data_IF_680619965304
#
_entry.id   IF_680619965304
#
_cell.length_a   1.000
_cell.length_b   1.000
_cell.length_c   1.000
_cell.angle_alpha   90.00
_cell.angle_beta   90.00
_cell.angle_gamma   90.00
#
_symmetry.space_group_name_H-M   'P 1'
#
loop_
_entity.id
_entity.type
_entity.pdbx_description
1 polymer ?
#
# COMPACT_ATOMS: atom_id res chain seq x y z
N UNK A 1 28.90 -13.68 -27.46
CA UNK A 1 27.67 -14.40 -27.22
C UNK A 1 28.28 -15.89 -27.20
N UNK A 2 28.26 -16.32 -26.24
CA UNK A 2 27.86 -17.97 -25.69
C UNK A 2 26.86 -18.16 -26.13
N UNK A 3 26.66 -18.86 -27.30
CA UNK A 3 24.86 -19.33 -27.82
C UNK A 3 24.49 -20.11 -27.05
N UNK A 4 23.60 -19.94 -25.91
CA UNK A 4 22.63 -20.96 -25.04
C UNK A 4 22.41 -22.34 -26.16
N UNK A 5 22.56 -23.44 -25.49
CA UNK A 5 22.10 -23.94 -26.37
C UNK A 5 21.14 -24.43 -26.81
N UNK A 6 20.09 -25.00 -27.46
CA UNK A 6 18.88 -25.30 -27.82
C UNK A 6 18.34 -26.33 -26.19
N UNK A 7 18.65 -27.15 -25.85
CA UNK A 7 18.58 -28.06 -24.91
C UNK A 7 18.51 -27.06 -23.09
N UNK A 8 19.95 -26.14 -23.36
CA UNK A 8 19.64 -25.18 -22.21
C UNK A 8 17.96 -24.36 -22.37
N UNK A 9 18.07 -23.66 -23.71
CA UNK A 9 16.67 -22.68 -23.55
C UNK A 9 15.20 -23.77 -23.14
N UNK A 10 15.05 -25.07 -24.26
CA UNK A 10 14.17 -25.92 -23.50
C UNK A 10 14.30 -26.22 -22.17
N UNK A 11 15.12 -26.82 -21.07
CA UNK A 11 15.32 -26.67 -19.58
C UNK A 11 15.32 -25.61 -19.04
N UNK A 12 15.47 -24.24 -19.23
CA UNK A 12 14.63 -22.69 -18.89
C UNK A 12 13.71 -22.49 -18.95
N UNK A 13 13.17 -23.20 -20.20
CA UNK A 13 11.58 -22.96 -20.26
C UNK A 13 10.45 -23.86 -20.07
N UNK A 14 10.85 -24.79 -19.53
CA UNK A 14 10.33 -26.08 -18.85
C UNK A 14 10.01 -25.79 -17.04
N UNK A 15 11.66 -25.02 -17.07
CA UNK A 15 11.61 -24.79 -15.31
C UNK A 15 10.42 -23.20 -15.31
N UNK A 16 10.48 -22.43 -16.04
CA UNK A 16 9.82 -21.46 -15.81
C UNK A 16 8.01 -21.73 -16.08
N UNK A 17 7.68 -22.55 -16.92
CA UNK A 17 6.32 -23.06 -17.08
C UNK A 17 5.84 -24.03 -15.91
N UNK A 18 7.14 -24.37 -15.09
CA UNK A 18 6.25 -25.45 -13.90
C UNK A 18 6.14 -23.91 -12.99
N UNK A 19 7.04 -23.36 -12.72
CA UNK A 19 6.97 -21.92 -11.85
C UNK A 19 5.83 -21.75 -11.89
N UNK A 20 5.45 -20.87 -13.10
CA UNK A 20 3.99 -20.19 -13.68
C UNK A 20 3.19 -21.74 -13.19
N UNK A 21 3.29 -22.08 -13.76
CA UNK A 21 1.55 -23.38 -13.11
C UNK A 21 1.50 -23.44 -11.49
N UNK A 22 2.88 -23.51 -10.86
CA UNK A 22 2.62 -23.58 -9.29
C UNK A 22 1.79 -22.18 -8.90
N UNK A 23 2.07 -20.87 -9.53
CA UNK A 23 2.15 -19.81 -8.89
C UNK A 23 0.80 -19.60 -9.80
N UNK A 24 0.03 -20.11 -11.10
CA UNK A 24 -0.64 -20.02 -10.97
C UNK A 24 -2.17 -20.26 -10.03
N UNK A 25 -1.63 -21.83 -9.50
CA UNK A 25 -2.68 -22.59 -8.76
C UNK A 25 -2.31 -22.15 -7.53
N UNK A 26 -1.52 -21.39 -6.90
CA UNK A 26 -1.80 -20.85 -5.34
C UNK A 26 -2.21 -19.48 -5.16
N UNK A 27 -2.26 -18.55 -6.76
CA UNK A 27 -2.75 -17.93 -6.91
C UNK A 27 -4.65 -17.93 -7.08
N UNK A 28 -4.93 -18.64 -7.97
CA UNK A 28 -6.35 -19.07 -8.17
C UNK A 28 -6.66 -19.87 -6.56
N UNK A 29 -6.03 -19.98 -6.05
CA UNK A 29 -6.68 -20.99 -4.43
C UNK A 29 -6.50 -19.53 -3.66
N UNK A 30 -5.81 -18.51 -3.62
CA UNK A 30 -5.96 -17.52 -2.79
C UNK A 30 -4.63 -18.19 -1.35
N UNK A 31 -3.76 -19.35 -2.03
CA UNK A 31 -3.14 -19.73 -0.66
C UNK A 31 -1.58 -19.44 -1.02
N UNK A 32 -0.98 -19.08 0.40
CA UNK A 32 0.69 -18.21 0.48
C UNK A 32 1.54 -18.96 -0.20
N UNK A 33 2.43 -18.40 -0.78
CA UNK A 33 3.15 -19.21 -1.58
C UNK A 33 4.69 -19.44 -0.75
N UNK A 34 4.66 -19.20 0.72
CA UNK A 34 5.62 -18.63 1.38
C UNK A 34 5.43 -19.68 2.67
N UNK A 35 5.96 -20.04 3.71
CA UNK A 35 5.98 -21.39 4.76
C UNK A 35 6.98 -20.18 5.54
N UNK A 36 6.78 -20.39 7.34
CA UNK A 36 7.82 -20.24 8.36
C UNK A 36 9.19 -20.33 8.11
N UNK A 37 9.23 -22.03 7.27
CA UNK A 37 11.02 -22.48 7.09
C UNK A 37 11.55 -22.35 5.76
N UNK A 38 12.11 -22.29 5.23
CA UNK A 38 12.47 -22.75 3.78
C UNK A 38 13.85 -23.12 3.15
N UNK A 39 14.72 -23.74 5.01
CA UNK A 39 15.72 -24.65 4.95
C UNK A 39 15.77 -26.11 4.62
N UNK A 40 17.06 -26.46 4.09
CA UNK A 40 16.71 -27.99 3.37
C UNK A 40 16.54 -28.90 4.48
N UNK A 41 17.00 -28.93 5.63
CA UNK A 41 16.72 -29.83 6.57
C UNK A 41 15.17 -30.05 7.10
N UNK A 42 14.17 -28.59 6.87
CA UNK A 42 12.40 -28.35 6.68
C UNK A 42 12.29 -29.82 6.60
N UNK A 43 11.19 -30.01 7.12
CA UNK A 43 10.55 -31.26 7.07
C UNK A 43 8.85 -30.52 6.07
N UNK A 44 9.11 -29.44 5.74
CA UNK A 44 7.64 -28.80 5.33
C UNK A 44 8.35 -27.24 5.12
N UNK A 45 9.29 -27.09 3.30
CA UNK A 45 9.34 -26.20 3.07
C UNK A 45 9.27 -25.14 2.43
N UNK A 46 8.13 -24.77 2.70
CA UNK A 46 7.22 -23.63 2.31
C UNK A 46 6.35 -24.07 0.94
N UNK A 47 5.23 -23.97 1.01
CA UNK A 47 4.50 -24.35 0.17
C UNK A 47 4.79 -24.73 -1.63
N UNK A 48 5.62 -23.18 -1.88
CA UNK A 48 5.79 -23.03 -2.87
C UNK A 48 6.43 -24.18 -3.69
N UNK A 49 8.27 -24.67 -2.45
CA UNK A 49 9.06 -25.28 -2.98
C UNK A 49 8.01 -26.88 -3.00
N UNK A 50 7.53 -26.97 -1.81
CA UNK A 50 6.71 -28.61 -1.34
C UNK A 50 5.69 -28.62 -2.56
N UNK A 51 5.17 -27.81 -3.25
CA UNK A 51 4.25 -28.34 -4.63
C UNK A 51 5.65 -28.40 -5.48
N UNK A 52 6.50 -27.55 -5.81
CA UNK A 52 7.41 -27.74 -6.80
C UNK A 52 8.56 -29.24 -6.74
N UNK A 53 8.86 -29.99 -5.39
CA UNK A 53 9.07 -30.77 -5.45
C UNK A 53 7.85 -31.93 -6.01
N UNK A 54 6.62 -31.72 -4.94
CA UNK A 54 5.52 -32.79 -5.67
C UNK A 54 5.58 -32.79 -7.24
N UNK A 55 5.45 -32.09 -7.82
CA UNK A 55 5.81 -31.66 -9.58
C UNK A 55 6.89 -32.01 -9.78
N UNK A 56 7.89 -31.75 -9.35
CA UNK A 56 9.39 -32.99 -10.04
C UNK A 56 9.02 -34.64 -9.62
N UNK A 57 8.31 -34.72 -8.16
CA UNK A 57 8.56 -36.25 -8.30
C UNK A 57 7.58 -36.96 -9.24
N UNK A 58 6.78 -36.22 -10.17
CA UNK A 58 5.43 -36.97 -11.25
C UNK A 58 6.59 -36.60 -12.37
N UNK A 59 7.59 -36.59 -12.90
CA UNK A 59 8.11 -35.65 -13.83
C UNK A 59 9.25 -35.43 -14.03
N UNK A 60 10.20 -36.34 -14.02
CA UNK A 60 11.89 -36.70 -14.06
C UNK A 60 12.64 -35.96 -14.98
N UNK A 61 11.88 -35.08 -15.69
CA UNK A 61 12.67 -33.67 -16.47
C UNK A 61 12.31 -32.57 -15.75
N UNK A 62 11.43 -32.69 -15.14
CA UNK A 62 11.07 -31.61 -13.88
C UNK A 62 12.06 -31.52 -13.25
N UNK A 63 12.47 -32.85 -12.58
CA UNK A 63 13.40 -32.58 -11.00
C UNK A 63 14.36 -33.24 -11.47
N UNK A 64 14.97 -33.34 -12.83
CA UNK A 64 16.57 -32.93 -12.84
C UNK A 64 16.44 -31.73 -13.11
N UNK A 65 15.60 -30.59 -12.99
CA UNK A 65 15.85 -28.83 -13.32
C UNK A 65 15.33 -28.22 -12.42
N UNK A 66 14.87 -28.71 -11.50
CA UNK A 66 14.36 -27.92 -9.96
C UNK A 66 15.01 -27.99 -8.72
N UNK A 67 14.66 -27.15 -7.52
CA UNK A 67 15.19 -27.39 -6.55
C UNK A 67 16.87 -27.11 -6.42
N UNK A 68 17.35 -28.38 -6.22
CA UNK A 68 18.86 -28.70 -5.88
C UNK A 68 19.64 -29.02 -6.97
N UNK A 69 18.74 -29.68 -8.20
CA UNK A 69 19.59 -29.70 -9.20
C UNK A 69 19.05 -28.68 -10.39
N UNK A 70 18.28 -27.85 -10.01
CA UNK A 70 18.65 -26.19 -10.80
C UNK A 70 19.80 -25.62 -10.54
N UNK A 71 20.34 -24.86 -11.98
CA UNK A 71 21.23 -24.44 -12.15
C UNK A 71 21.90 -23.40 -10.90
N UNK A 72 22.67 -24.02 -10.34
CA UNK A 72 23.23 -22.38 -9.21
C UNK A 72 23.21 -21.25 -9.58
N UNK A 73 22.05 -20.84 -8.57
CA UNK A 73 21.55 -18.96 -8.76
C UNK A 73 22.27 -18.30 -10.16
N UNK A 74 21.85 -17.88 -10.42
CA UNK A 74 21.92 -16.36 -11.37
C UNK A 74 23.23 -15.81 -11.03
N UNK A 75 23.35 -15.67 -9.59
CA UNK A 75 24.24 -14.94 -8.81
C UNK A 75 25.75 -15.57 -9.09
N UNK A 76 26.04 -16.60 -9.11
CA UNK A 76 27.30 -17.71 -9.78
C UNK A 76 27.77 -17.16 -10.95
N UNK A 77 26.42 -16.80 -11.77
CA UNK A 77 27.04 -16.35 -13.12
C UNK A 77 27.23 -14.81 -13.24
N UNK A 78 26.59 -14.13 -12.33
CA UNK A 78 27.00 -12.83 -12.37
C UNK A 78 28.31 -12.90 -11.96
N UNK A 79 28.38 -13.38 -11.19
CA UNK A 79 30.23 -13.04 -10.62
C UNK A 79 31.30 -13.27 -11.97
N UNK A 80 30.79 -14.56 -12.88
CA UNK A 80 31.23 -14.63 -13.88
C UNK A 80 31.06 -13.56 -14.77
N UNK A 81 30.56 -12.71 -15.06
CA UNK A 81 29.80 -11.78 -15.85
C UNK A 81 30.42 -10.76 -15.35
N UNK A 82 30.81 -10.34 -14.13
CA UNK A 82 31.69 -9.24 -13.70
C UNK A 82 32.70 -9.29 -13.23
N UNK A 83 33.54 -10.46 -12.85
CA UNK A 83 34.95 -11.28 -12.67
C UNK A 83 35.82 -10.37 -11.91
N UNK A 84 36.96 -10.08 -12.45
CA UNK A 84 37.67 -9.04 -11.51
C UNK A 84 37.21 -7.10 -11.95
N UNK A 85 36.40 -6.95 -12.79
CA UNK A 85 35.68 -6.07 -13.53
C UNK A 85 35.26 -5.06 -12.41
N UNK A 86 35.60 -3.36 -12.49
CA UNK A 86 34.98 -2.61 -11.67
C UNK A 86 33.57 -2.45 -11.84
N UNK A 87 32.93 -2.38 -10.52
CA UNK A 87 31.44 -2.36 -10.62
C UNK A 87 30.75 -1.27 -9.72
N UNK A 88 29.66 -0.71 -9.72
CA UNK A 88 28.73 0.26 -9.05
C UNK A 88 27.98 -0.45 -8.55
N UNK A 89 27.24 -0.12 -7.37
CA UNK A 89 26.35 -0.81 -6.10
C UNK A 89 24.88 0.52 -6.60
N UNK A 90 23.76 -0.26 -6.47
CA UNK A 90 23.15 0.36 -5.95
C UNK A 90 22.18 -0.20 -5.06
N UNK A 91 21.87 -0.05 -4.00
CA UNK A 91 21.08 -0.29 -2.76
C UNK A 91 20.09 0.75 -2.45
N UNK A 92 18.90 0.01 -2.69
CA UNK A 92 17.57 0.06 -1.89
C UNK A 92 17.00 -0.39 -0.79
N UNK A 93 16.26 0.55 0.01
CA UNK A 93 15.85 -0.10 1.68
C UNK A 93 14.40 -0.44 1.57
N UNK A 94 13.74 -1.04 1.72
CA UNK A 94 12.15 -1.27 1.61
C UNK A 94 11.33 -2.08 3.43
N UNK A 95 10.50 -1.79 3.31
CA UNK A 95 10.03 -2.64 4.61
C UNK A 95 8.75 -3.48 3.55
N UNK A 96 9.13 -5.06 4.36
CA UNK A 96 8.16 -6.25 3.89
C UNK A 96 6.44 -6.05 4.75
N UNK A 97 5.31 -6.45 4.33
CA UNK A 97 3.99 -6.59 5.21
C UNK A 97 3.85 -6.80 6.54
N UNK A 98 5.26 -8.09 7.02
CA UNK A 98 5.47 -8.03 8.42
C UNK A 98 6.53 -6.98 9.25
N UNK A 99 6.53 -5.82 8.41
CA UNK A 99 7.43 -4.94 8.79
C UNK A 99 8.59 -4.95 9.36
N UNK A 100 9.33 -6.25 8.45
CA UNK A 100 11.01 -6.03 8.62
C UNK A 100 11.51 -5.75 7.76
N UNK A 101 12.50 -4.97 7.79
CA UNK A 101 13.78 -4.52 6.97
C UNK A 101 14.50 -4.90 6.11
N UNK A 102 14.31 -4.74 4.85
CA UNK A 102 15.09 -5.28 4.05
C UNK A 102 15.95 -4.44 2.99
N UNK A 103 16.79 -5.09 2.28
CA UNK A 103 17.80 -4.46 1.33
C UNK A 103 18.33 -4.84 0.29
N UNK A 104 17.74 -4.40 -1.09
CA UNK A 104 18.26 -4.69 -2.25
C UNK A 104 19.46 -4.31 -2.56
N UNK A 105 20.01 -5.04 -3.40
CA UNK A 105 21.27 -4.90 -3.93
C UNK A 105 21.35 -5.07 -5.46
N UNK A 106 22.00 -4.02 -6.56
CA UNK A 106 21.81 -4.24 -8.05
C UNK A 106 23.37 -4.33 -8.19
N UNK A 107 23.91 -4.65 -8.83
CA UNK A 107 25.00 -4.15 -9.34
C UNK A 107 25.06 -3.76 -10.82
N UNK A 108 26.04 -2.87 -11.24
CA UNK A 108 25.71 -2.13 -12.33
C UNK A 108 27.68 -1.85 -12.88
N UNK A 109 27.99 -2.82 -13.76
CA UNK A 109 29.48 -3.14 -14.70
C UNK A 109 29.13 -3.08 -16.08
N UNK A 110 30.32 -2.93 -16.41
CA UNK A 110 30.58 -3.51 -18.02
C UNK A 110 30.54 -4.73 -18.31
N UNK A 111 30.11 -5.19 -19.18
CA UNK A 111 30.75 -6.24 -19.36
C UNK A 111 32.19 -6.76 -20.71
N UNK A 112 32.61 -8.13 -20.40
CA UNK A 112 33.60 -8.02 -21.60
C UNK A 112 33.09 -7.60 -22.98
N UNK A 113 32.29 -7.43 -23.64
CA UNK A 113 31.66 -6.74 -24.61
C UNK A 113 31.60 -5.08 -24.56
N UNK A 114 32.04 -4.99 -23.69
CA UNK A 114 31.80 -3.53 -23.42
C UNK A 114 30.17 -2.67 -23.10
N UNK A 115 29.63 -3.73 -22.95
CA UNK A 115 28.20 -3.06 -22.87
C UNK A 115 27.43 -2.57 -21.27
N UNK A 116 26.90 -1.51 -20.49
CA UNK A 116 26.53 -1.60 -19.12
C UNK A 116 25.60 -2.34 -18.94
N UNK A 117 25.53 -3.25 -18.05
CA UNK A 117 24.82 -4.00 -17.30
C UNK A 117 24.22 -3.61 -16.00
N UNK A 118 23.24 -3.85 -15.63
CA UNK A 118 22.10 -3.96 -15.03
C UNK A 118 21.36 -5.16 -14.26
N UNK A 119 21.82 -5.60 -13.43
CA UNK A 119 21.88 -7.11 -12.80
C UNK A 119 21.56 -7.09 -11.28
N UNK A 120 19.97 -7.56 -10.75
CA UNK A 120 19.48 -7.87 -9.62
C UNK A 120 20.53 -8.58 -8.77
N UNK A 121 20.77 -8.30 -7.79
CA UNK A 121 21.98 -9.53 -7.35
C UNK A 121 21.41 -10.25 -5.88
N UNK A 122 21.17 -9.51 -5.16
CA UNK A 122 21.05 -9.73 -3.36
C UNK A 122 19.17 -8.79 -3.15
N UNK A 123 18.68 -10.01 -2.32
CA UNK A 123 17.44 -8.98 -1.48
C UNK A 123 17.54 -9.89 0.09
N UNK A 124 18.36 -8.90 0.79
CA UNK A 124 18.85 -9.24 2.18
C UNK A 124 17.81 -8.79 3.35
N UNK A 125 17.51 -9.78 4.41
CA UNK A 125 16.40 -9.16 5.54
C UNK A 125 17.85 -8.60 6.38
N UNK A 126 17.56 -6.98 6.46
CA UNK A 126 18.61 -6.35 7.22
C UNK A 126 17.53 -6.40 9.12
N UNK A 127 18.54 -6.47 10.41
CA UNK A 127 17.39 -6.37 11.29
C UNK A 127 17.66 -4.51 11.57
N UNK A 128 17.87 -3.80 11.28
CA UNK A 128 18.09 -2.63 11.19
C UNK A 128 18.38 -1.75 10.25
N UNK A 129 18.05 -0.24 10.10
CA UNK A 129 18.22 0.27 8.97
C UNK A 129 19.59 1.23 8.97
N UNK A 130 20.13 1.18 10.30
CA UNK A 130 21.50 1.53 10.75
C UNK A 130 22.81 1.39 9.67
N UNK A 131 23.30 2.60 9.47
CA UNK A 131 24.68 2.56 8.54
C UNK A 131 25.34 1.29 8.30
N UNK A 132 25.25 1.00 9.51
CA UNK A 132 26.70 0.11 9.99
C UNK A 132 26.58 -1.24 9.71
N UNK A 133 25.24 -1.32 9.92
CA UNK A 133 24.16 -3.11 9.67
C UNK A 133 24.39 -2.71 8.12
N UNK A 134 23.94 -1.99 7.52
CA UNK A 134 23.45 -2.15 6.06
C UNK A 134 25.25 -2.44 5.59
N UNK A 135 26.12 -1.71 5.56
CA UNK A 135 27.53 -1.87 5.25
C UNK A 135 28.08 -2.76 5.84
N UNK A 136 27.64 -3.92 6.76
CA UNK A 136 28.14 -5.60 7.20
C UNK A 136 27.63 -6.37 6.13
N UNK A 137 26.09 -6.08 6.13
CA UNK A 137 25.66 -6.67 5.05
C UNK A 137 25.77 -6.85 3.83
N UNK A 138 26.20 -5.78 3.32
CA UNK A 138 26.52 -5.34 1.87
C UNK A 138 27.61 -6.39 1.82
N UNK A 139 28.53 -5.86 2.39
CA UNK A 139 29.81 -6.91 2.60
C UNK A 139 30.18 -8.06 2.83
N UNK A 140 29.42 -8.74 3.58
CA UNK A 140 29.00 -10.22 3.76
C UNK A 140 28.51 -10.24 2.47
N UNK A 141 27.50 -10.09 1.54
CA UNK A 141 26.74 -10.69 0.59
C UNK A 141 28.09 -10.53 -0.77
N UNK A 142 28.73 -9.09 -0.69
CA UNK A 142 29.76 -9.82 -1.95
C UNK A 142 30.89 -10.45 -1.61
N UNK A 143 31.17 -10.71 -0.32
CA UNK A 143 32.24 -11.37 0.45
C UNK A 143 32.05 -12.98 -0.30
N UNK A 144 30.68 -13.28 -0.19
CA UNK A 144 30.06 -14.52 -0.15
C UNK A 144 29.87 -15.27 -1.84
N UNK A 145 30.26 -13.80 -2.76
CA UNK A 145 30.14 -13.96 -3.90
C UNK A 145 31.11 -13.29 -4.69
N UNK A 146 32.21 -13.64 -3.80
CA UNK A 146 34.01 -13.43 -3.86
C UNK A 146 34.22 -12.00 -5.34
N UNK A 147 32.91 -11.34 -4.91
CA UNK A 147 33.73 -9.84 -4.97
C UNK A 147 34.23 -8.94 -4.14
N UNK A 148 35.29 -8.59 -4.70
CA UNK A 148 36.21 -7.67 -4.42
C UNK A 148 35.14 -6.14 -4.19
N UNK A 149 35.36 -5.56 -2.63
CA UNK A 149 35.07 -4.22 -2.34
C UNK A 149 35.65 -3.17 -2.82
N UNK A 150 37.26 -3.39 -3.08
CA UNK A 150 38.16 -2.50 -3.74
C UNK A 150 37.95 -2.61 -5.37
N UNK A 151 37.02 -3.31 -5.99
CA UNK A 151 36.36 -2.93 -6.82
C UNK A 151 35.26 -2.19 -7.16
N UNK A 152 34.88 -1.52 -6.37
CA UNK A 152 33.29 -0.86 -6.05
C UNK A 152 34.20 0.97 -6.33
N UNK A 153 33.61 1.14 -7.61
CA UNK A 153 33.78 2.49 -8.29
C UNK A 153 32.38 3.81 -8.43
N UNK A 154 31.68 2.95 -7.66
CA UNK A 154 30.37 3.95 -7.34
C UNK A 154 29.49 3.03 -5.96
N UNK A 155 28.47 4.60 -5.59
CA UNK A 155 28.10 3.81 -4.82
C UNK A 155 26.15 4.90 -4.97
N UNK A 156 24.79 4.39 -5.37
CA UNK A 156 23.73 5.03 -5.43
C UNK A 156 22.94 4.44 -4.45
N UNK A 157 22.53 5.59 -3.55
CA UNK A 157 21.45 4.86 -2.34
C UNK A 157 20.27 6.57 -2.54
N UNK A 158 19.27 6.31 -2.01
CA UNK A 158 18.54 7.35 -1.54
C UNK A 158 19.44 8.51 -0.74
N UNK A 159 18.28 9.29 -0.25
CA UNK A 159 18.50 10.42 0.25
C UNK A 159 18.08 10.30 2.15
N UNK A 160 17.82 9.08 2.66
CA UNK A 160 17.49 8.65 3.41
C UNK A 160 18.68 9.23 4.88
N UNK A 161 18.26 9.50 5.86
CA UNK A 161 19.61 9.82 6.98
C UNK A 161 20.33 8.39 7.34
N UNK A 162 20.28 7.40 6.86
CA UNK A 162 21.40 6.37 7.13
C UNK A 162 21.78 6.54 5.94
N UNK A 163 21.37 6.29 5.00
CA UNK A 163 22.34 6.26 4.04
C UNK A 163 22.78 7.72 3.21
N UNK A 164 22.73 8.94 3.68
CA UNK A 164 23.25 10.24 3.23
C UNK A 164 23.37 11.48 4.03
N UNK A 165 24.04 11.42 4.94
CA UNK A 165 24.17 12.57 5.82
C UNK A 165 25.77 13.28 5.95
N UNK A 166 25.67 13.63 7.46
CA UNK A 166 26.96 14.35 7.56
C UNK A 166 27.87 13.27 8.97
N UNK A 167 27.00 12.40 9.50
CA UNK A 167 27.51 11.46 10.44
C UNK A 167 27.46 9.78 10.61
N UNK A 168 28.40 9.28 10.38
CA UNK A 168 28.69 7.90 10.77
C UNK A 168 27.18 7.24 9.61
N UNK A 169 26.70 7.95 7.90
CA UNK A 169 25.96 7.42 7.26
C UNK A 169 27.05 6.17 6.54
N UNK A 170 25.51 5.78 5.30
CA UNK A 170 26.37 4.16 4.92
C UNK A 170 27.61 4.71 3.84
N UNK A 171 27.34 6.09 3.03
CA UNK A 171 28.18 6.75 2.22
C UNK A 171 29.62 6.71 2.34
N UNK A 172 29.67 7.42 4.02
CA UNK A 172 30.83 7.78 4.61
C UNK A 172 31.47 6.13 5.14
N UNK A 173 31.04 5.56 5.74
CA UNK A 173 31.22 4.21 5.96
C UNK A 173 32.09 3.87 4.92
N UNK A 174 31.32 3.94 3.95
CA UNK A 174 31.86 3.39 2.85
C UNK A 174 33.08 3.98 1.65
N UNK A 175 32.77 5.21 2.19
CA UNK A 175 34.31 5.94 1.47
C UNK A 175 35.52 5.56 2.31
N UNK A 176 35.19 5.53 3.21
CA UNK A 176 36.53 5.16 4.50
C UNK A 176 37.15 3.59 3.97
N UNK A 177 36.46 3.09 3.15
CA UNK A 177 36.53 1.61 3.10
C UNK A 177 37.52 1.32 1.88
N UNK A 178 36.84 1.94 1.18
CA UNK A 178 36.58 2.11 -0.56
C UNK A 178 36.54 3.23 -1.13
N UNK A 179 37.67 4.15 -1.02
CA UNK A 179 37.69 6.18 -1.79
C UNK A 179 37.67 5.94 -3.02
N UNK A 180 37.64 5.16 -3.69
CA UNK A 180 36.85 5.23 -4.85
C UNK A 180 35.71 5.28 -5.59
N UNK A 181 35.06 5.08 -4.15
CA UNK A 181 33.47 4.75 -4.46
C UNK A 181 32.36 5.92 -4.59
N UNK A 182 31.99 6.63 -5.78
CA UNK A 182 31.79 7.75 -5.82
C UNK A 182 30.44 7.10 -5.60
N UNK A 183 30.26 8.56 -4.84
CA UNK A 183 28.49 8.53 -4.15
C UNK A 183 27.63 9.10 -5.39
N UNK A 184 26.55 8.60 -5.63
CA UNK A 184 25.62 9.05 -6.71
C UNK A 184 24.08 9.44 -6.09
N UNK A 185 23.13 10.59 -5.25
CA UNK A 185 22.13 10.99 -5.28
C UNK A 185 21.17 10.27 -5.82
N UNK A 186 20.04 9.70 -5.49
CA UNK A 186 19.03 9.07 -6.20
C UNK A 186 18.14 10.60 -6.42
N UNK A 187 18.24 10.71 -8.06
CA UNK A 187 17.74 11.50 -8.39
C UNK A 187 16.16 12.04 -8.55
N UNK A 188 15.34 10.81 -8.18
CA UNK A 188 14.06 10.96 -8.23
C UNK A 188 13.44 10.95 -7.21
N UNK A 189 14.56 10.71 -5.90
CA UNK A 189 14.21 10.95 -4.41
C UNK A 189 14.68 12.92 -4.14
N UNK A 190 15.24 13.13 -5.11
CA UNK A 190 15.89 14.77 -4.84
C UNK A 190 14.59 15.16 -5.63
N UNK A 191 14.13 15.14 -6.58
CA UNK A 191 13.11 15.25 -7.55
C UNK A 191 11.65 15.77 -6.91
N UNK A 192 11.93 14.88 -6.06
CA UNK A 192 10.54 14.17 -5.06
C UNK A 192 10.99 15.59 -3.75
N UNK A 193 11.46 15.23 -3.54
CA UNK A 193 12.21 16.71 -2.22
C UNK A 193 11.95 18.00 -2.55
N UNK A 194 12.38 18.16 -3.90
CA UNK A 194 12.29 19.37 -4.33
C UNK A 194 10.67 20.00 -4.51
N UNK A 195 9.45 18.48 -5.34
CA UNK A 195 8.22 18.87 -5.67
C UNK A 195 7.89 19.14 -4.22
N UNK A 196 8.08 18.19 -3.00
CA UNK A 196 7.33 18.63 -1.69
C UNK A 196 8.03 20.16 -1.09
N UNK A 197 8.70 20.26 -1.39
CA UNK A 197 9.19 21.42 -0.61
C UNK A 197 8.29 22.42 -1.38
N UNK A 198 8.43 22.83 -2.53
CA UNK A 198 7.70 23.85 -3.28
C UNK A 198 6.10 23.43 -3.08
N UNK A 199 5.14 22.56 -3.08
CA UNK A 199 4.22 22.27 -2.72
C UNK A 199 3.70 22.64 -1.69
N UNK A 200 4.92 22.83 -0.29
CA UNK A 200 4.34 23.33 0.78
C UNK A 200 4.28 24.62 1.02
N UNK A 201 5.27 25.45 0.11
CA UNK A 201 5.60 27.01 -0.34
C UNK A 201 4.05 27.60 -1.12
N UNK A 202 3.42 26.52 -2.06
CA UNK A 202 2.45 26.91 -2.45
C UNK A 202 1.37 27.09 -1.82
N UNK A 203 0.43 27.92 -1.38
CA UNK A 203 -0.64 28.29 -0.53
C UNK A 203 -1.78 26.84 -1.03
N UNK A 204 -2.17 27.23 -1.61
CA UNK A 204 -3.30 26.38 -2.48
C UNK A 204 -2.88 24.82 -2.74
N UNK A 205 -1.99 24.52 -3.32
CA UNK A 205 -1.05 23.14 -3.29
C UNK A 205 -1.59 22.58 -1.74
N UNK A 206 -0.28 23.45 -0.62
CA UNK A 206 -0.51 23.19 0.77
C UNK A 206 -1.88 22.83 1.40
N UNK A 207 -2.61 23.77 1.06
CA UNK A 207 -4.06 23.64 1.29
C UNK A 207 -4.68 22.18 1.47
N UNK A 208 -4.58 22.29 -0.72
CA UNK A 208 -5.58 20.83 -0.60
C UNK A 208 -4.42 19.28 -0.11
N UNK A 209 -3.17 19.61 0.29
CA UNK A 209 -2.39 17.93 0.98
C UNK A 209 -2.71 18.28 2.09
N UNK A 210 -3.07 19.40 2.84
CA UNK A 210 -3.44 19.38 3.98
C UNK A 210 -5.42 18.97 4.13
N UNK A 211 -5.69 19.28 3.53
CA UNK A 211 -7.19 18.52 3.29
C UNK A 211 -7.00 17.20 3.03
N UNK A 212 -6.66 16.51 2.57
CA UNK A 212 -6.22 15.15 2.13
C UNK A 212 -5.82 14.58 2.92
N UNK A 213 -4.97 15.36 3.91
CA UNK A 213 -4.39 14.55 5.39
C UNK A 213 -4.85 14.53 6.34
N UNK A 214 -5.85 15.47 6.70
CA UNK A 214 -7.50 15.53 7.50
C UNK A 214 -8.20 14.32 7.11
N UNK A 215 -8.65 13.97 5.96
CA UNK A 215 -9.06 13.04 5.76
C UNK A 215 -9.08 11.39 6.27
N UNK A 216 -7.43 11.38 6.11
CA UNK A 216 -6.81 9.94 6.45
C UNK A 216 -6.70 9.89 7.82
N UNK A 217 -6.59 11.29 8.63
CA UNK A 217 -6.28 10.92 9.88
C UNK A 217 -7.59 11.45 10.71
N UNK A 218 -8.34 11.80 9.66
CA UNK A 218 -10.03 11.60 11.07
C UNK A 218 -10.49 10.49 10.87
N UNK A 219 -10.20 8.85 10.18
CA UNK A 219 -10.71 7.50 10.24
C UNK A 219 -10.07 7.05 11.93
N UNK A 220 -9.59 7.40 12.52
CA UNK A 220 -8.64 7.18 13.66
C UNK A 220 -9.80 7.74 15.16
N UNK A 221 -10.34 8.58 14.62
CA UNK A 221 -11.41 8.64 15.74
C UNK A 221 -12.75 9.17 15.55
N UNK A 222 -13.56 8.98 16.34
CA UNK A 222 -15.62 9.52 15.84
C UNK A 222 -16.11 9.04 15.08
N UNK A 223 -17.09 8.12 15.01
CA UNK A 223 -18.76 8.62 15.15
C UNK A 223 -19.36 8.63 13.53
N UNK A 224 -19.61 7.49 13.06
CA UNK A 224 -20.88 7.57 11.84
C UNK A 224 -21.14 8.88 11.34
N UNK A 225 -21.75 9.63 11.75
CA UNK A 225 -22.51 10.58 11.71
C UNK A 225 -21.40 12.21 11.14
N UNK A 226 -20.51 12.20 12.20
CA UNK A 226 -19.04 13.13 11.98
C UNK A 226 -18.47 12.62 10.54
N UNK A 227 -18.53 11.38 10.11
CA UNK A 227 -17.74 10.92 9.45
C UNK A 227 -18.71 10.92 7.65
N UNK A 228 -19.60 11.15 7.75
CA UNK A 228 -20.64 11.19 6.54
C UNK A 228 -20.50 12.86 6.45
N UNK A 229 -20.60 13.91 7.63
CA UNK A 229 -20.82 15.58 7.48
C UNK A 229 -19.35 15.47 7.13
N UNK A 230 -17.88 14.99 7.15
CA UNK A 230 -17.13 15.42 6.62
C UNK A 230 -16.87 14.85 5.53
N UNK A 231 -17.48 13.77 5.00
CA UNK A 231 -17.09 13.16 3.27
C UNK A 231 -17.80 14.41 2.75
N UNK A 232 -19.41 14.80 3.06
CA UNK A 232 -19.84 15.89 2.42
C UNK A 232 -19.19 17.03 1.91
N UNK A 233 -18.31 17.58 3.43
CA UNK A 233 -17.51 18.69 3.16
C UNK A 233 -16.72 18.44 2.16
N UNK A 234 -15.88 17.56 1.98
CA UNK A 234 -14.68 17.40 1.87
C UNK A 234 -14.79 17.22 0.31
N UNK A 235 -16.19 16.64 -0.10
CA UNK A 235 -16.52 16.63 -1.67
C UNK A 235 -16.53 17.97 -1.76
N UNK A 236 -17.02 19.28 -1.56
CA UNK A 236 -17.36 19.93 -1.83
C UNK A 236 -16.31 21.32 -1.63
N UNK A 237 -15.36 20.43 -0.91
CA UNK A 237 -14.05 21.18 -1.20
C UNK A 237 -12.93 20.87 -2.29
N UNK A 238 -13.12 19.31 -2.99
CA UNK A 238 -12.33 18.91 -4.26
C UNK A 238 -13.18 19.78 -4.85
N UNK A 239 -14.10 19.75 -5.17
CA UNK A 239 -14.90 20.51 -5.95
C UNK A 239 -14.63 21.88 -6.03
N UNK A 240 -14.81 22.88 -5.35
CA UNK A 240 -14.16 23.56 -4.97
C UNK A 240 -12.71 24.25 -5.85
N UNK A 241 -11.88 23.23 -5.52
CA UNK A 241 -10.50 23.13 -5.52
C UNK A 241 -10.25 22.98 -7.49
N UNK A 242 -11.19 21.93 -8.00
CA UNK A 242 -11.60 21.53 -9.33
C UNK A 242 -11.91 22.61 -10.15
N UNK A 243 -12.68 23.65 -9.04
CA UNK A 243 -13.51 25.01 -10.23
C UNK A 243 -12.55 26.17 -10.25
N UNK A 244 -11.97 26.27 -8.71
CA UNK A 244 -11.09 27.68 -8.43
C UNK A 244 -9.43 27.64 -8.33
N UNK A 245 -9.21 26.14 -7.92
CA UNK A 245 -7.83 25.76 -7.91
C UNK A 245 -6.70 26.29 -9.15
N UNK A 246 -7.61 25.75 -10.33
CA UNK A 246 -6.28 26.05 -11.59
C UNK A 246 -5.47 27.01 -11.47
N UNK A 247 -6.35 27.94 -11.75
CA UNK A 247 -6.04 29.70 -12.00
C UNK A 247 -4.97 29.97 -10.41
N UNK A 248 -5.30 29.76 -9.26
CA UNK A 248 -4.75 30.21 -7.90
C UNK A 248 -3.07 29.28 -8.20
N UNK A 249 -3.06 27.97 -8.59
CA UNK A 249 -2.11 27.18 -8.75
C UNK A 249 -1.24 27.41 -9.87
N UNK A 250 -1.79 28.11 -11.06
CA UNK A 250 -0.77 28.83 -12.31
C UNK A 250 -0.24 29.71 -11.73
N UNK A 251 -1.25 30.96 -10.88
CA UNK A 251 -0.17 32.32 -10.58
C UNK A 251 0.76 31.63 -9.62
N UNK A 252 0.87 30.92 -8.46
CA UNK A 252 1.76 30.47 -7.74
C UNK A 252 3.10 30.20 -7.82
N UNK A 253 3.04 28.73 -9.21
CA UNK A 253 3.68 28.29 -10.52
C UNK A 253 5.10 29.38 -10.61
N UNK A 254 4.09 30.34 -11.67
CA UNK A 254 4.57 31.25 -11.94
C UNK A 254 4.95 32.04 -11.29
N UNK A 255 4.70 32.14 -10.62
CA UNK A 255 5.87 33.51 -9.07
C UNK A 255 6.63 32.84 -8.50
N UNK A 256 6.90 31.26 -8.08
CA UNK A 256 7.67 30.66 -8.14
C UNK A 256 9.12 30.63 -8.64
N UNK A 257 8.50 30.32 -10.42
CA UNK A 257 9.69 30.37 -11.24
C UNK A 257 10.08 31.72 -11.62
N UNK A 258 9.64 32.69 -11.71
CA UNK A 258 10.32 34.08 -11.36
C UNK A 258 10.48 34.11 -10.12
N UNK A 259 10.85 33.88 -9.37
CA UNK A 259 11.45 33.75 -7.49
C UNK A 259 12.79 32.85 -8.01
N UNK A 260 13.03 32.19 -9.01
CA UNK A 260 13.98 31.51 -9.32
C UNK A 260 14.64 31.47 -10.50
N UNK A 261 14.18 32.76 -11.46
CA UNK A 261 14.67 33.11 -12.43
C UNK A 261 14.71 31.75 -13.44
N UNK A 262 13.70 31.43 -13.46
CA UNK A 262 13.71 30.06 -14.24
C UNK A 262 12.59 30.22 -15.61
N UNK A 263 13.05 30.42 -16.51
CA UNK A 263 12.38 30.79 -17.94
C UNK A 263 10.90 29.98 -18.15
N UNK A 264 9.54 30.31 -18.09
CA UNK A 264 8.85 29.33 -18.07
C UNK A 264 8.17 29.65 -19.60
N UNK A 265 8.53 28.55 -20.45
CA UNK A 265 8.16 28.43 -21.40
C UNK A 265 6.53 28.52 -21.68
N UNK A 266 6.31 29.61 -22.55
CA UNK A 266 4.46 29.56 -22.72
C UNK A 266 3.57 28.59 -22.60
N UNK A 267 2.82 28.55 -21.59
CA UNK A 267 1.55 27.73 -21.45
C UNK A 267 0.84 27.11 -22.78
N UNK A 268 0.71 28.15 -23.62
CA UNK A 268 0.30 28.82 -25.11
C UNK A 268 0.63 27.85 -26.09
N UNK A 269 2.22 26.83 -25.74
CA UNK A 269 2.79 26.47 -26.73
C UNK A 269 1.90 25.13 -26.89
N UNK A 270 2.28 24.55 -28.22
CA UNK A 270 1.74 23.15 -28.26
C UNK A 270 2.32 22.25 -27.98
N UNK A 271 1.17 21.14 -27.13
CA UNK A 271 2.22 19.63 -26.56
C UNK A 271 2.23 18.90 -27.30
N UNK A 272 3.84 18.54 -27.25
CA UNK A 272 4.04 17.33 -27.92
C UNK A 272 4.13 16.09 -27.36
N UNK A 273 3.65 15.31 -27.29
CA UNK A 273 4.01 13.61 -26.43
C UNK A 273 5.16 12.79 -27.09
N UNK A 274 6.27 12.81 -26.35
CA UNK A 274 7.44 12.41 -27.26
C UNK A 274 7.03 10.80 -28.18
N UNK A 275 6.32 9.93 -27.59
CA UNK A 275 6.15 9.15 -28.21
C UNK A 275 5.10 8.13 -28.54
N UNK A 276 4.83 8.24 -30.11
CA UNK A 276 4.31 7.07 -30.48
C UNK A 276 2.66 7.36 -31.26
N UNK A 277 2.24 8.25 -30.66
CA UNK A 277 0.96 8.30 -31.34
C UNK A 277 0.83 9.39 -32.32
N UNK A 278 0.18 9.54 -33.42
CA UNK A 278 -0.69 10.29 -34.20
C UNK A 278 -0.95 11.94 -33.32
N UNK A 279 0.19 13.03 -33.26
CA UNK A 279 -0.21 14.12 -33.22
C UNK A 279 -1.87 14.70 -32.60
N UNK A 280 -2.19 14.59 -31.47
CA UNK A 280 -3.34 15.15 -31.18
C UNK A 280 -3.24 16.65 -31.72
N UNK A 281 -4.07 17.15 -32.95
CA UNK A 281 -4.47 18.00 -33.70
C UNK A 281 -4.85 18.99 -32.32
N UNK A 282 -4.28 19.98 -31.81
CA UNK A 282 -3.77 21.23 -31.17
C UNK A 282 -4.31 21.18 -29.69
N UNK A 283 -3.74 20.38 -28.80
CA UNK A 283 -3.71 20.65 -27.50
C UNK A 283 -2.72 21.53 -27.21
N UNK A 284 -2.82 22.60 -25.91
CA UNK A 284 -1.70 23.34 -25.58
C UNK A 284 -1.08 22.81 -24.44
N UNK A 285 -0.13 23.36 -24.17
CA UNK A 285 0.84 22.59 -22.44
C UNK A 285 -0.42 23.18 -21.54
N UNK A 286 -1.26 24.26 -21.07
CA UNK A 286 -2.09 24.40 -20.76
C UNK A 286 -2.92 23.40 -20.41
N UNK A 287 -3.58 23.07 -21.50
CA UNK A 287 -4.64 22.02 -21.60
C UNK A 287 -4.22 20.81 -21.09
N UNK A 288 -3.29 20.42 -21.45
CA UNK A 288 -2.83 18.96 -20.68
C UNK A 288 -2.58 19.36 -19.65
N UNK A 289 -1.55 20.04 -18.69
CA UNK A 289 -1.75 20.05 -17.12
C UNK A 289 -2.84 20.17 -16.61
N UNK A 290 -4.14 21.46 -17.26
CA UNK A 290 -5.22 21.38 -16.33
C UNK A 290 -6.03 20.78 -16.53
N UNK A 291 -6.42 19.78 -17.80
CA UNK A 291 -7.48 19.09 -17.97
C UNK A 291 -7.14 17.64 -18.00
N UNK A 292 -6.01 17.03 -18.58
CA UNK A 292 -5.56 15.77 -18.43
C UNK A 292 -4.81 15.47 -17.22
N UNK A 293 -4.61 16.12 -16.79
CA UNK A 293 -3.63 15.85 -15.46
C UNK A 293 -4.43 16.38 -14.00
N UNK A 294 -4.61 17.98 -13.68
CA UNK A 294 -5.16 18.53 -12.68
C UNK A 294 -6.48 17.91 -12.33
N UNK A 295 -7.59 18.21 -13.51
CA UNK A 295 -8.80 18.17 -13.33
C UNK A 295 -9.03 16.12 -13.58
N UNK A 296 -8.33 15.26 -14.25
CA UNK A 296 -8.18 13.92 -14.13
C UNK A 296 -7.91 13.37 -12.87
N UNK A 297 -7.03 13.99 -12.05
CA UNK A 297 -6.41 13.42 -10.75
C UNK A 297 -7.78 13.90 -9.83
N UNK A 298 -8.21 15.11 -9.63
CA UNK A 298 -9.40 15.55 -8.98
C UNK A 298 -10.03 14.65 -9.11
N UNK A 299 -10.68 14.60 -10.29
CA UNK A 299 -11.93 13.52 -10.79
C UNK A 299 -11.95 12.39 -10.33
N UNK A 300 -10.63 11.50 -9.92
CA UNK A 300 -10.22 10.39 -10.10
C UNK A 300 -10.34 10.21 -8.28
N UNK A 301 -9.69 11.14 -7.48
CA UNK A 301 -10.05 11.71 -5.73
C UNK A 301 -11.44 11.58 -5.70
N UNK A 302 -12.68 12.10 -6.42
CA UNK A 302 -13.66 12.55 -6.67
C UNK A 302 -14.13 10.68 -6.32
N UNK A 303 -14.07 10.18 -7.65
CA UNK A 303 -14.56 8.58 -7.81
C UNK A 303 -14.18 8.02 -7.21
N UNK A 304 -13.23 7.73 -6.35
CA UNK A 304 -12.95 7.08 -5.40
C UNK A 304 -13.72 7.33 -4.49
N UNK A 305 -13.78 8.41 -3.54
CA UNK A 305 -15.10 8.64 -2.68
C UNK A 305 -16.14 8.23 -2.84
N UNK A 306 -16.98 8.58 -4.34
CA UNK A 306 -18.09 8.28 -4.55
C UNK A 306 -18.00 6.40 -4.13
N UNK A 307 -16.69 5.99 -4.86
CA UNK A 307 -16.87 4.25 -4.87
C UNK A 307 -16.93 4.09 -3.51
N UNK A 308 -15.68 4.40 -2.50
CA UNK A 308 -15.79 3.98 -1.03
C UNK A 308 -17.28 4.15 -0.05
N UNK A 309 -17.79 6.07 -0.85
CA UNK A 309 -19.21 6.58 0.09
C UNK A 309 -20.26 6.10 -0.81
N UNK A 310 -20.76 5.12 -1.70
CA UNK A 310 -21.39 4.79 -2.91
C UNK A 310 -23.24 4.81 -1.98
N UNK A 311 -24.01 4.99 -2.87
CA UNK A 311 -25.04 5.15 -2.36
C UNK A 311 -25.80 3.89 -1.51
N UNK A 312 -25.15 2.64 -1.62
CA UNK A 312 -25.23 1.93 -1.03
C UNK A 312 -25.16 1.91 0.44
N UNK A 313 -23.64 2.25 0.90
CA UNK A 313 -22.89 2.79 1.78
C UNK A 313 -23.47 4.00 2.96
N UNK A 314 -23.70 4.96 1.98
CA UNK A 314 -24.16 6.00 2.83
C UNK A 314 -25.82 5.67 3.03
N UNK A 315 -26.24 5.12 2.28
CA UNK A 315 -27.77 4.57 3.32
C UNK A 315 -27.91 3.73 4.38
N UNK A 316 -26.65 2.82 4.41
CA UNK A 316 -26.10 1.87 5.49
C UNK A 316 -25.92 2.46 6.77
N UNK A 317 -24.46 3.27 6.19
CA UNK A 317 -24.47 4.56 7.38
C UNK A 317 -25.13 5.26 8.08
N UNK A 318 -26.19 5.86 6.87
CA UNK A 318 -27.47 7.05 7.32
C UNK A 318 -28.84 6.39 8.32
N UNK A 319 -28.82 5.02 8.38
CA UNK A 319 -29.15 3.86 8.72
C UNK A 319 -29.09 3.70 10.11
N UNK A 320 -27.69 3.47 9.85
CA UNK A 320 -27.00 3.24 11.52
C UNK A 320 -26.81 4.71 11.88
N UNK A 321 -26.97 5.22 11.50
CA UNK A 321 -26.57 6.75 12.44
C UNK A 321 -27.77 7.07 13.66
N UNK A 322 -29.18 6.55 12.80
CA UNK A 322 -30.35 6.55 13.75
C UNK A 322 -30.43 5.55 14.84
N UNK A 323 -29.49 4.52 15.24
CA UNK A 323 -28.95 4.34 16.46
C UNK A 323 -28.21 5.32 17.39
N UNK A 324 -27.52 6.38 17.12
CA UNK A 324 -26.46 7.36 18.12
C UNK A 324 -27.42 7.80 19.02
N UNK A 325 -27.32 7.41 20.29
CA UNK A 325 -27.14 8.02 21.72
C UNK A 325 -27.23 10.12 21.60
N UNK A 326 -26.48 10.42 20.82
CA UNK A 326 -25.93 11.43 21.19
C UNK A 326 -26.93 12.60 20.86
N UNK A 327 -27.11 13.86 21.78
CA UNK A 327 -28.30 14.64 21.50
C UNK A 327 -29.58 13.73 21.90
N UNK A 328 -29.45 12.89 23.13
CA UNK A 328 -30.52 12.35 23.60
C UNK A 328 -31.78 11.57 23.06
N UNK A 329 -30.93 10.81 21.80
CA UNK A 329 -31.41 10.19 20.44
C UNK A 329 -32.18 10.75 19.85
N UNK A 330 -32.24 11.69 19.68
CA UNK A 330 -32.34 13.41 18.48
C UNK A 330 -33.31 12.37 17.13
N UNK A 331 -31.77 11.33 16.42
CA UNK A 331 -31.98 10.57 15.57
C UNK A 331 -32.96 9.59 15.35
N UNK A 332 -33.53 8.70 16.48
CA UNK A 332 -33.46 7.87 16.57
C UNK A 332 -34.91 7.64 15.82
N UNK A 333 -35.33 6.78 14.94
CA UNK A 333 -36.46 6.38 13.93
C UNK A 333 -36.63 4.98 14.41
N UNK A 334 -37.58 4.58 14.59
CA UNK A 334 -38.16 2.91 14.55
C UNK A 334 -37.98 2.95 12.63
N UNK A 335 -38.90 3.33 11.90
CA UNK A 335 -38.99 3.20 10.49
C UNK A 335 -37.64 3.19 9.58
N UNK A 336 -36.46 3.86 9.85
CA UNK A 336 -35.45 3.45 9.07
C UNK A 336 -34.73 2.48 9.87
N UNK A 337 -34.62 2.28 10.98
CA UNK A 337 -33.92 1.13 11.46
C UNK A 337 -35.13 -0.11 10.88
N UNK A 338 -36.23 -0.22 11.19
CA UNK A 338 -37.24 -1.26 10.21
C UNK A 338 -36.04 -1.63 8.88
N UNK A 339 -36.15 -0.31 7.96
CA UNK A 339 -35.63 -0.38 6.81
C UNK A 339 -34.26 -0.22 6.65
N UNK A 340 -33.35 -0.48 7.96
CA UNK A 340 -31.87 -0.75 7.67
C UNK A 340 -32.29 -2.59 7.47
N UNK A 341 -33.07 -2.88 8.45
CA UNK A 341 -32.92 -4.44 8.51
C UNK A 341 -33.85 -4.87 7.23
N UNK A 342 -34.88 -4.30 6.69
CA UNK A 342 -35.43 -4.88 5.16
C UNK A 342 -34.82 -5.05 4.24
N UNK A 343 -34.11 -4.00 4.46
CA UNK A 343 -32.63 -3.58 2.78
C UNK A 343 -31.58 -3.88 2.99
N UNK A 344 -30.93 -4.19 3.63
CA UNK A 344 -29.55 -4.14 4.17
C UNK A 344 -28.83 -5.86 4.94
N UNK A 345 -30.58 -6.16 5.79
CA UNK A 345 -30.05 -7.83 6.72
C UNK A 345 -31.24 -8.58 6.26
N UNK A 346 -31.75 -8.82 4.60
CA UNK A 346 -32.77 -9.73 4.80
C UNK A 346 -32.67 -10.92 5.10
N UNK A 347 -32.05 -11.60 4.59
CA UNK A 347 -31.30 -13.32 5.31
C UNK A 347 -31.23 -13.15 6.71
N UNK A 348 -31.02 -12.62 7.53
CA UNK A 348 -30.56 -12.77 8.68
C UNK A 348 -31.73 -12.74 10.01
N UNK A 349 -33.14 -11.99 9.64
CA UNK A 349 -34.28 -11.61 10.48
C UNK A 349 -35.08 -12.55 9.23
N UNK A 350 -35.73 -13.53 10.24
CA UNK A 350 -36.80 -14.14 9.74
C UNK A 350 -37.73 -12.85 9.58
N UNK A 351 -39.45 -13.29 8.30
CA UNK A 351 -40.12 -12.38 8.27
C UNK A 351 -41.08 -11.79 9.75
N UNK A 352 -40.90 -13.21 11.01
CA UNK A 352 -41.81 -12.40 12.33
C UNK A 352 -40.94 -12.06 12.69
N UNK A 353 -39.60 -12.22 12.75
CA UNK A 353 -38.73 -11.11 13.57
C UNK A 353 -38.37 -9.59 13.28
N UNK A 354 -39.02 -9.69 11.69
CA UNK A 354 -39.00 -8.54 10.83
C UNK A 354 -40.54 -7.51 11.49
N UNK A 355 -41.30 -8.34 11.56
CA UNK A 355 -42.78 -7.76 12.43
C UNK A 355 -42.18 -7.51 13.94
N UNK A 356 -41.74 -8.53 14.74
CA UNK A 356 -41.64 -8.38 16.05
C UNK A 356 -41.07 -7.14 16.35
N UNK A 357 -39.67 -6.78 15.53
CA UNK A 357 -38.57 -5.68 15.78
C UNK A 357 -39.36 -4.40 15.90
N UNK A 358 -40.18 -4.10 15.07
CA UNK A 358 -41.22 -2.55 14.99
C UNK A 358 -41.94 -2.51 17.06
N UNK A 359 -42.32 -3.76 17.41
CA UNK A 359 -42.61 -3.59 18.28
C UNK A 359 -41.60 -3.64 19.61
N UNK A 360 -40.54 -4.37 19.01
CA UNK A 360 -39.54 -4.29 19.94
C UNK A 360 -38.72 -2.47 20.03
N UNK A 361 -38.57 -1.93 18.73
CA UNK A 361 -38.22 -1.07 19.12
C UNK A 361 -38.72 0.24 20.16
N UNK A 362 -40.36 0.05 20.13
CA UNK A 362 -41.05 1.09 20.57
C UNK A 362 -41.06 0.86 21.97
N UNK A 363 -40.81 -0.74 22.69
CA UNK A 363 -40.44 -0.43 23.87
C UNK A 363 -39.13 -0.12 24.28
N UNK A 364 -37.90 -0.50 23.12
CA UNK A 364 -36.71 0.24 23.69
C UNK A 364 -37.22 1.96 23.28
N UNK A 365 -37.26 2.40 23.09
CA UNK A 365 -37.36 3.63 22.90
C UNK A 365 -38.09 4.35 24.55
N UNK A 366 -38.80 3.75 24.86
CA UNK A 366 -39.50 4.05 26.38
C UNK A 366 -38.29 3.30 27.39
N UNK A 367 -37.92 2.67 26.84
CA UNK A 367 -36.75 1.77 28.18
C UNK A 367 -35.63 3.18 28.50
N UNK A 368 -34.88 3.29 26.95
CA UNK A 368 -33.74 4.11 26.89
C UNK A 368 -34.69 5.73 27.69
N UNK A 369 -35.30 6.29 27.64
CA UNK A 369 -35.74 7.38 28.02
C UNK A 369 -35.79 7.40 29.46
N UNK A 370 -36.08 6.18 29.91
CA UNK A 370 -36.75 6.19 31.63
C UNK A 370 -35.43 5.57 32.33
N UNK A 371 -34.80 4.80 31.72
CA UNK A 371 -33.62 4.31 32.12
C UNK A 371 -32.22 5.31 32.82
N UNK A 372 -32.02 5.47 33.57
CA UNK A 372 -30.78 6.82 34.08
C UNK A 372 -29.06 6.15 33.36
N UNK A 373 -29.37 4.93 32.92
CA UNK A 373 -28.20 3.84 32.83
C UNK A 373 -27.84 3.98 30.73
N UNK A 374 -28.97 5.03 30.43
CA UNK A 374 -28.82 5.16 29.16
C UNK A 374 -28.70 6.73 28.83
N UNK A 375 -28.42 7.40 30.05
CA UNK A 375 -28.61 9.03 30.28
C UNK A 375 -27.13 9.68 29.59
N UNK A 376 -26.89 10.11 28.95
CA UNK A 376 -25.06 10.82 28.99
C UNK A 376 -24.71 9.89 27.58
N UNK A 377 -25.10 9.15 27.07
CA UNK A 377 -23.93 8.20 25.85
C UNK A 377 -23.84 9.37 24.79
N UNK A 378 -22.92 8.90 24.50
CA UNK A 378 -22.00 9.84 23.53
C UNK A 378 -22.16 9.21 22.10
N UNK A 379 -21.55 7.58 21.95
CA UNK A 379 -21.50 6.85 20.60
C UNK A 379 -22.48 5.52 21.11
N UNK A 380 -22.75 4.88 19.40
CA UNK A 380 -23.19 3.86 19.45
C UNK A 380 -21.98 2.76 20.44
N UNK A 381 -20.59 2.86 20.54
CA UNK A 381 -20.09 2.08 20.89
C UNK A 381 -20.62 2.20 22.75
N UNK A 382 -20.68 3.46 23.18
CA UNK A 382 -21.21 3.41 24.63
C UNK A 382 -22.34 2.76 24.55
N UNK A 383 -23.78 3.08 23.77
CA UNK A 383 -24.40 2.45 23.97
C UNK A 383 -24.85 0.99 23.80
N UNK A 384 -23.78 0.31 23.46
CA UNK A 384 -23.39 -1.48 23.26
C UNK A 384 -22.96 -1.66 24.60
N UNK A 385 -22.06 -1.34 25.18
CA UNK A 385 -21.07 -1.54 26.39
C UNK A 385 -22.32 -1.33 27.61
N UNK A 386 -23.25 -0.46 27.73
CA UNK A 386 -24.23 -0.11 28.84
C UNK A 386 -25.54 -0.83 28.53
N UNK A 387 -26.00 -1.45 27.09
CA UNK A 387 -26.64 -2.27 26.87
C UNK A 387 -26.05 -4.01 27.47
N UNK A 388 -24.50 -3.89 27.42
CA UNK A 388 -23.93 -5.16 27.44
C UNK A 388 -23.81 -5.39 29.07
N UNK A 389 -23.46 -3.99 29.73
CA UNK A 389 -23.60 -4.47 31.04
C UNK A 389 -24.90 -4.76 31.74
N UNK A 390 -26.22 -4.06 30.99
CA UNK A 390 -27.50 -4.72 31.54
C UNK A 390 -27.81 -5.97 31.49
N UNK A 391 -27.28 -6.63 30.17
CA UNK A 391 -27.29 -7.85 29.73
C UNK A 391 -26.21 -9.11 30.86
N UNK A 392 -25.46 -8.65 31.25
CA UNK A 392 -24.51 -8.87 31.92
C UNK A 392 -25.05 -8.51 33.62
N UNK A 393 -25.55 -7.62 34.02
CA UNK A 393 -25.68 -7.39 35.37
C UNK A 393 -26.92 -7.45 36.07
N UNK A 394 -28.07 -7.19 35.24
CA UNK A 394 -29.36 -7.11 35.72
C UNK A 394 -30.40 -8.73 34.83
N UNK A 395 -29.86 -9.25 33.94
CA UNK A 395 -30.78 -10.16 33.04
C UNK A 395 -30.04 -11.37 33.40
N UNK A 396 -29.08 -11.98 34.56
CA UNK A 396 -28.76 -12.50 35.20
C UNK A 396 -27.57 -13.75 34.58
N UNK A 397 -26.18 -13.65 34.90
CA UNK A 397 -25.38 -14.87 35.47
C UNK A 397 -25.85 -16.29 34.80
N UNK A 398 -26.24 -16.53 33.50
CA UNK A 398 -25.89 -17.80 33.26
C UNK A 398 -26.04 -17.63 31.51
N UNK A 399 -25.63 -16.78 31.10
CA UNK A 399 -25.10 -16.72 29.87
C UNK A 399 -23.63 -16.38 29.54
N UNK A 400 -23.02 -17.52 29.17
CA UNK A 400 -21.31 -17.50 28.98
C UNK A 400 -20.81 -16.19 28.32
N UNK A 401 -20.04 -15.87 28.60
CA UNK A 401 -19.44 -14.45 28.25
C UNK A 401 -19.27 -14.58 26.89
N UNK A 402 -18.64 -16.13 26.50
CA UNK A 402 -18.41 -17.00 24.95
C UNK A 402 -19.50 -16.90 23.89
N UNK A 403 -20.75 -16.58 24.28
CA UNK A 403 -21.62 -17.02 23.25
C UNK A 403 -22.18 -15.36 23.27
N UNK A 404 -22.09 -14.50 24.18
CA UNK A 404 -22.13 -13.04 24.11
C UNK A 404 -21.47 -12.48 23.06
N UNK A 405 -20.29 -12.79 23.49
CA UNK A 405 -19.02 -12.53 22.14
C UNK A 405 -19.05 -12.77 20.54
N UNK A 406 -19.74 -14.34 20.71
CA UNK A 406 -19.93 -14.73 19.60
C UNK A 406 -21.19 -13.95 18.65
N UNK A 407 -22.29 -13.84 18.97
CA UNK A 407 -23.59 -13.13 18.49
C UNK A 407 -22.95 -11.79 18.34
N UNK A 408 -22.12 -10.94 19.14
CA UNK A 408 -21.94 -9.45 18.75
C UNK A 408 -20.56 -9.63 17.85
N UNK A 409 -19.91 -9.76 17.85
CA UNK A 409 -18.51 -10.19 17.54
C UNK A 409 -18.99 -10.36 15.67
N UNK A 410 -19.55 -11.72 15.32
CA UNK A 410 -19.83 -12.01 14.01
C UNK A 410 -21.18 -10.93 13.68
N UNK A 411 -21.58 -10.22 13.77
CA UNK A 411 -22.56 -9.22 13.47
C UNK A 411 -22.03 -7.68 12.91
N UNK A 412 -21.01 -7.33 14.11
CA UNK A 412 -20.68 -5.92 13.84
C UNK A 412 -19.21 -6.03 13.58
N UNK A 413 -18.42 -6.69 13.33
CA UNK A 413 -17.54 -6.97 12.11
C UNK A 413 -17.13 -7.61 11.26
N UNK A 414 -18.09 -8.76 11.23
CA UNK A 414 -18.09 -9.78 10.07
C UNK A 414 -18.72 -8.86 8.58
N UNK A 415 -19.66 -8.15 8.86
CA UNK A 415 -20.02 -7.07 7.60
C UNK A 415 -19.54 -5.64 7.42
N UNK A 416 -18.82 -5.52 8.50
CA UNK A 416 -17.63 -3.74 8.07
C UNK A 416 -16.19 -4.13 7.41
N UNK A 417 -15.51 -5.79 7.91
CA UNK A 417 -14.52 -6.27 7.23
C UNK A 417 -15.14 -6.87 5.76
N UNK A 418 -16.19 -7.24 5.44
CA UNK A 418 -16.33 -7.82 4.37
C UNK A 418 -16.26 -6.94 3.03
N UNK A 419 -16.93 -5.32 3.43
CA UNK A 419 -17.05 -4.33 2.44
C UNK A 419 -15.98 -3.44 2.09
N UNK A 420 -14.37 -3.77 3.12
CA UNK A 420 -13.32 -3.10 2.62
C UNK A 420 -12.76 -4.65 2.26
N UNK A 421 -13.09 -4.24 0.80
CA UNK A 421 -11.78 -5.26 -0.24
C UNK A 421 -10.71 -4.32 -0.15
N UNK A 422 -9.87 -5.12 0.69
CA UNK A 422 -8.20 -4.53 0.21
C UNK A 422 -7.88 -5.69 -0.86
N UNK A 423 -7.96 -5.05 -1.73
CA UNK A 423 -7.19 -5.18 -3.23
C UNK A 423 -6.83 -3.73 -3.54
#
# INVERSE_FOLDING_TARGET
MNAQSSEQILNNRLRVKTSIDIVRWFAFQGCAFRGYDETLDSKNRANFMEMLKLLASYNDKVGKLVLENAPKSSKNKIHEDVGDSRFCIIVDEARDEFKKEQMAIILRFVDVDGFMQKRFFDLVHVKDTLALTLKNEIFTVLYHHCLDIQNIRGQGYDGASSMCGEWNELQLLFLKDCPYAYYVYCFAHRLQLALVAVSIKVVSVHEFFSNLNFIINVQKSQDILNAMNIVSTIKGLIQKLRHEGWKNLVENVVSFFKKFDIDISELSYRYVQDRGHYPRDHITIEHHYHFEIFNATIDFQMQELDNMFGEGTTRLLTFSSTLNPKDEYKSFNIDDICCLVKNYYPLDFSENEKINLRFQLKHFEVDVFSNLMFQDLRSITDLSFSAMKIVKTRLRNKIEDKFIANNLVVYIEREIAKNFDLD
#
